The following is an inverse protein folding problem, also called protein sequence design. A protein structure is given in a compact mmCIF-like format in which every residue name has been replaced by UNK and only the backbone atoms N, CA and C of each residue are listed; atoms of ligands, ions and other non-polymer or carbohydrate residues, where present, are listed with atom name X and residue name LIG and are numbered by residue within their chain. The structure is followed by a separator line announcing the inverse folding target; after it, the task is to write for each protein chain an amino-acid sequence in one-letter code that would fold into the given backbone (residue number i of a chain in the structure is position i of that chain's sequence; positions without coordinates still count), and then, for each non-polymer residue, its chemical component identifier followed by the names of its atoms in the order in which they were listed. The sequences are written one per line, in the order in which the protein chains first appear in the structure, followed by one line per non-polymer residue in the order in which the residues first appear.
data_IF_055366361644
#
_entry.id   IF_055366361644
#
_cell.length_a   1.000
_cell.length_b   1.000
_cell.length_c   1.000
_cell.angle_alpha   90.00
_cell.angle_beta   90.00
_cell.angle_gamma   90.00
#
_symmetry.space_group_name_H-M   'P 1'
#
loop_
_entity.id
_entity.type
_entity.pdbx_description
1 polymer ?
#
# COMPACT_ATOMS: atom_id res chain seq x y z
N UNK A 1 -10.71 -6.31 -12.94
CA UNK A 1 -11.02 -5.35 -11.41
C UNK A 1 -10.57 -6.58 -10.44
N UNK A 2 -10.07 -6.61 -9.16
CA UNK A 2 -9.49 -7.22 -8.06
C UNK A 2 -10.76 -6.52 -7.06
N UNK A 3 -10.39 -7.50 -5.72
CA UNK A 3 -10.83 -6.90 -4.63
C UNK A 3 -9.47 -6.34 -4.32
N UNK A 4 -9.98 -5.14 -3.40
CA UNK A 4 -9.10 -4.24 -2.69
C UNK A 4 -8.06 -4.69 -2.24
N UNK A 5 -7.90 -6.08 -1.24
CA UNK A 5 -6.80 -6.56 -0.49
C UNK A 5 -5.50 -7.24 -1.56
N UNK A 6 -6.18 -6.94 -2.83
CA UNK A 6 -5.08 -7.81 -3.69
C UNK A 6 -4.34 -6.99 -4.48
N UNK A 7 -4.54 -5.50 -3.99
CA UNK A 7 -4.02 -3.94 -5.08
C UNK A 7 -2.42 -4.40 -4.50
N UNK A 8 -1.42 -4.10 -5.26
CA UNK A 8 -0.47 -3.79 -4.67
C UNK A 8 0.08 -2.85 -3.86
N UNK A 9 -0.62 -1.98 -3.97
CA UNK A 9 -0.89 -0.18 -2.94
C UNK A 9 -1.15 -1.00 -1.70
N UNK A 10 -1.62 -2.07 -1.30
CA UNK A 10 -1.83 -3.23 -0.17
C UNK A 10 -0.71 -4.15 0.41
N UNK A 11 -0.39 -4.28 -0.25
CA UNK A 11 0.94 -4.59 -0.19
C UNK A 11 2.04 -4.07 0.12
N UNK A 12 2.39 -2.73 -0.54
CA UNK A 12 3.27 -1.32 -0.24
C UNK A 12 2.59 -0.98 0.91
N UNK A 13 1.91 -0.73 1.54
CA UNK A 13 0.99 -0.18 2.58
C UNK A 13 1.48 -1.26 3.60
N UNK A 14 1.21 -2.01 3.65
CA UNK A 14 1.91 -3.54 4.75
C UNK A 14 2.94 -3.03 5.52
N UNK A 15 4.01 -3.01 4.20
CA UNK A 15 5.70 -2.92 4.06
C UNK A 15 6.62 -1.85 4.43
N UNK A 16 5.58 -0.93 4.16
CA UNK A 16 6.10 0.52 4.52
C UNK A 16 6.51 1.10 5.83
N UNK A 17 7.26 1.32 6.27
CA UNK A 17 7.97 2.22 7.59
C UNK A 17 7.11 3.44 7.90
N UNK A 18 7.14 4.55 7.04
CA UNK A 18 7.09 5.86 7.32
C UNK A 18 6.25 6.41 5.87
N UNK A 19 5.96 7.49 5.90
CA UNK A 19 5.35 7.64 4.68
C UNK A 19 6.17 8.15 3.31
N UNK A 20 7.47 8.62 3.87
CA UNK A 20 8.36 9.16 2.77
C UNK A 20 8.65 7.56 1.78
N UNK A 21 8.70 6.57 2.78
CA UNK A 21 8.78 5.19 2.36
C UNK A 21 7.73 5.06 1.67
N UNK A 22 6.34 5.00 1.85
CA UNK A 22 5.20 4.56 1.18
C UNK A 22 5.54 5.67 0.06
N UNK A 23 5.62 6.91 0.08
CA UNK A 23 5.54 7.35 -1.51
C UNK A 23 6.55 6.84 -2.21
N UNK A 24 7.43 6.84 -2.38
CA UNK A 24 8.54 6.45 -2.81
C UNK A 24 8.28 4.70 -3.33
N UNK A 25 7.51 4.19 -2.48
CA UNK A 25 6.98 3.06 -3.18
C UNK A 25 6.17 2.62 -3.85
N UNK A 26 5.20 3.49 -3.52
CA UNK A 26 4.09 3.94 -4.73
C UNK A 26 4.03 4.46 -6.07
N UNK A 27 5.63 5.11 -6.12
CA UNK A 27 6.05 6.13 -7.29
C UNK A 27 6.72 5.10 -8.16
N UNK A 28 6.98 3.90 -7.69
CA UNK A 28 7.78 2.68 -8.10
C UNK A 28 7.20 1.74 -8.95
N UNK A 29 5.75 1.58 -8.36
CA UNK A 29 4.73 0.77 -9.19
C UNK A 29 4.51 0.80 -10.97
N UNK A 30 4.88 -0.37 -11.60
CA UNK A 30 4.97 -0.11 -12.69
C UNK A 30 3.00 -0.52 -13.11
N UNK A 31 2.73 0.54 -14.01
CA UNK A 31 1.35 0.77 -13.99
C UNK A 31 0.86 0.43 -15.51
N UNK A 32 2.38 0.69 -16.76
CA UNK A 32 1.91 0.30 -18.11
C UNK A 32 3.36 0.20 -19.04
N UNK A 33 3.27 -0.33 -19.99
CA UNK A 33 4.65 -0.04 -20.84
C UNK A 33 4.19 0.43 -22.13
N UNK A 34 5.04 1.17 -22.37
CA UNK A 34 5.35 1.65 -24.14
C UNK A 34 5.07 1.00 -25.21
N UNK A 35 4.91 1.05 -26.17
CA UNK A 35 4.51 0.22 -27.43
C UNK A 35 6.39 -0.47 -27.89
N UNK A 36 7.51 0.44 -27.14
CA UNK A 36 8.70 -0.05 -27.09
C UNK A 36 9.04 -0.38 -25.89
N UNK A 37 8.32 -1.08 -25.21
CA UNK A 37 8.48 -2.44 -23.92
C UNK A 37 8.95 -1.59 -23.06
N UNK A 38 9.29 -0.58 -22.60
CA UNK A 38 9.95 1.01 -21.63
C UNK A 38 8.27 0.43 -20.70
N UNK A 39 8.98 0.34 -19.12
CA UNK A 39 8.29 0.35 -18.22
C UNK A 39 7.57 1.48 -17.78
N UNK A 40 6.46 2.33 -17.58
CA UNK A 40 5.87 3.29 -17.33
C UNK A 40 5.64 3.28 -15.52
N UNK A 41 6.10 4.25 -14.72
CA UNK A 41 5.95 4.40 -13.14
C UNK A 41 5.00 4.69 -13.11
N UNK A 42 3.93 4.54 -11.57
CA UNK A 42 3.18 5.98 -11.31
C UNK A 42 4.14 6.98 -11.05
N UNK A 43 5.08 7.32 -10.61
CA UNK A 43 5.79 8.73 -10.44
C UNK A 43 5.41 9.49 -11.69
N UNK A 44 5.43 9.10 -12.91
CA UNK A 44 6.06 9.48 -14.14
C UNK A 44 4.25 10.50 -14.46
N UNK A 45 3.32 9.95 -14.21
CA UNK A 45 2.07 10.35 -14.30
C UNK A 45 1.70 11.49 -13.18
N UNK A 46 2.55 11.23 -12.02
CA UNK A 46 2.92 12.56 -10.85
C UNK A 46 1.43 11.76 -10.10
N UNK A 47 1.04 10.33 -10.31
CA UNK A 47 0.32 9.65 -9.28
C UNK A 47 0.47 9.63 -7.83
N UNK A 48 1.56 9.56 -7.36
CA UNK A 48 2.47 8.82 -6.52
C UNK A 48 2.02 9.51 -4.71
N UNK A 49 2.29 11.42 -4.90
CA UNK A 49 2.36 12.14 -3.79
C UNK A 49 0.84 11.95 -3.65
N UNK A 50 -0.74 12.27 -4.25
CA UNK A 50 -1.34 12.70 -4.14
C UNK A 50 -2.49 10.88 -3.61
N UNK A 51 -1.52 9.74 -3.86
CA UNK A 51 -1.86 8.64 -3.47
C UNK A 51 -1.40 8.62 -1.53
N UNK A 52 -0.17 8.97 -1.65
CA UNK A 52 0.35 8.80 0.13
C UNK A 52 -0.46 9.80 0.74
N UNK A 53 -0.94 11.03 0.07
CA UNK A 53 -1.80 12.15 0.80
C UNK A 53 -3.19 11.22 1.30
N UNK A 54 -3.90 10.75 0.15
CA UNK A 54 -5.08 10.07 0.84
C UNK A 54 -5.00 8.63 1.29
N UNK A 55 -3.41 7.94 1.55
CA UNK A 55 -3.50 7.34 2.52
C UNK A 55 -2.82 7.52 3.62
N UNK A 56 -2.82 8.74 4.14
CA UNK A 56 -1.69 9.70 5.41
C UNK A 56 -2.30 9.06 6.56
N UNK A 57 -3.74 9.60 6.79
CA UNK A 57 -4.44 9.06 8.01
C UNK A 57 -4.67 7.42 8.07
N UNK A 58 -4.99 6.78 6.95
CA UNK A 58 -5.21 5.19 6.91
C UNK A 58 -3.94 4.46 7.48
N UNK A 59 -2.60 4.87 7.00
CA UNK A 59 -1.24 4.76 7.23
C UNK A 59 -0.77 4.46 9.19
N UNK A 60 -1.74 4.98 9.84
CA UNK A 60 -1.88 5.09 11.05
C UNK A 60 -2.75 3.66 12.15
N UNK A 61 -1.83 2.88 12.58
CA UNK A 61 -2.05 1.58 13.02
C UNK A 61 -3.33 2.01 13.97
N UNK A 62 -4.49 1.31 13.84
CA UNK A 62 -5.71 1.04 14.61
C UNK A 62 -5.61 0.10 16.22
N UNK A 63 -5.47 0.85 17.14
CA UNK A 63 -5.95 0.46 18.00
C UNK A 63 -7.62 0.00 19.06
N UNK A 64 -7.34 -1.32 19.23
CA UNK A 64 -8.61 -2.00 19.62
C UNK A 64 -8.40 -2.88 21.08
N UNK A 65 -8.90 -3.96 21.53
CA UNK A 65 -8.79 -4.68 22.63
C UNK A 65 -9.39 -5.87 22.12
N UNK A 66 -8.81 -6.73 23.26
CA UNK A 66 -9.25 -8.19 23.57
C UNK A 66 -10.46 -7.96 24.29
N UNK A 67 -11.49 -9.15 24.47
CA UNK A 67 -12.53 -9.42 25.37
C UNK A 67 -12.10 -9.71 26.81
N UNK A 68 -10.85 -9.11 27.33
CA UNK A 68 -10.17 -9.03 28.32
C UNK A 68 -9.21 -7.45 28.69
N UNK A 69 -9.74 -6.64 27.34
CA UNK A 69 -9.13 -5.72 27.69
C UNK A 69 -7.71 -5.45 27.08
N UNK A 70 -6.96 -6.19 27.11
CA UNK A 70 -5.83 -6.20 26.51
C UNK A 70 -5.74 -5.82 25.12
N UNK A 71 -4.64 -4.53 24.93
CA UNK A 71 -4.69 -3.91 23.88
C UNK A 71 -4.09 -4.77 22.24
N UNK A 72 -4.64 -3.96 21.03
CA UNK A 72 -4.06 -5.35 19.87
C UNK A 72 -4.45 -4.24 18.41
N UNK A 73 -3.36 -4.38 18.27
CA UNK A 73 -3.21 -3.79 16.76
C UNK A 73 -4.23 -4.27 15.61
N UNK A 74 -4.82 -3.77 14.59
CA UNK A 74 -5.63 -4.28 13.50
C UNK A 74 -5.19 -2.99 12.44
N UNK A 75 -4.55 -3.42 11.26
CA UNK A 75 -3.69 -2.95 10.65
C UNK A 75 -3.20 -3.50 9.28
N UNK A 76 -3.79 -3.13 7.89
CA UNK A 76 -3.18 -3.97 7.23
C UNK A 76 -4.29 -5.06 6.92
N UNK A 77 -3.49 -5.97 5.34
CA UNK A 77 -4.81 -6.93 4.92
C UNK A 77 -4.42 -7.63 3.30
N UNK A 78 -2.75 -8.09 3.08
CA UNK A 78 -2.98 -8.25 1.70
C UNK A 78 -3.17 -9.79 1.99
N UNK A 79 -3.50 -10.49 0.13
CA UNK A 79 -3.20 -11.68 0.42
C UNK A 79 -1.93 -12.20 0.65
N UNK A 80 -2.29 -13.76 1.14
CA UNK A 80 -0.98 -14.05 1.09
C UNK A 80 -0.55 -15.46 0.21
N UNK A 81 -0.87 -15.57 -0.93
CA UNK A 81 -0.64 -16.04 -1.60
C UNK A 81 -0.32 -15.30 -3.36
N UNK A 82 -0.26 -14.27 -3.70
CA UNK A 82 0.10 -13.59 -4.28
C UNK A 82 1.04 -11.82 -3.66
N UNK A 83 0.98 -12.00 -2.70
CA UNK A 83 1.68 -10.65 -1.44
C UNK A 83 1.87 -11.78 -0.22
N UNK A 84 2.26 -11.28 0.63
CA UNK A 84 3.02 -11.91 1.90
C UNK A 84 1.74 -11.99 3.37
N UNK A 85 0.94 -11.58 3.07
CA UNK A 85 -0.12 -12.28 4.12
C UNK A 85 0.33 -11.78 5.80
N UNK A 86 0.67 -10.89 5.61
CA UNK A 86 1.02 -9.97 7.01
C UNK A 86 1.17 -8.12 6.96
#
# INVERSE_FOLDING_TARGET
FDITVASEVMAIFCLSQNLEELEERLGNIIIAYTREMTPVRAKEINAHHAMTVLLKDAFRPNLVQTLEGNPALIHGGPFANIAHGC
#
